data_IF_050225653533
#
_entry.id   IF_050225653533
#
_cell.length_a   1.000
_cell.length_b   1.000
_cell.length_c   1.000
_cell.angle_alpha   90.00
_cell.angle_beta   90.00
_cell.angle_gamma   90.00
#
_symmetry.space_group_name_H-M   'P 1'
#
loop_
_entity.id
_entity.type
_entity.pdbx_description
1 polymer ?
#
# COMPACT_ATOMS: atom_id res chain seq x y z
N UNK A 1 24.92 -31.34 -30.02
CA UNK A 1 24.12 -30.01 -29.22
C UNK A 1 22.59 -29.95 -28.46
N UNK A 2 21.78 -30.88 -29.20
CA UNK A 2 20.59 -31.21 -28.75
C UNK A 2 20.64 -31.69 -27.24
N UNK A 3 21.03 -31.97 -26.92
CA UNK A 3 21.59 -33.11 -25.37
C UNK A 3 21.28 -32.18 -24.36
N UNK A 4 22.19 -31.21 -24.82
CA UNK A 4 21.96 -29.73 -23.38
C UNK A 4 21.21 -29.13 -23.40
N UNK A 5 20.37 -29.16 -24.39
CA UNK A 5 19.28 -27.65 -24.31
C UNK A 5 18.19 -28.75 -23.73
N UNK A 6 18.03 -30.09 -23.80
CA UNK A 6 17.01 -30.49 -23.30
C UNK A 6 16.89 -30.50 -21.91
N UNK A 7 18.38 -31.39 -20.92
CA UNK A 7 18.70 -30.93 -20.04
C UNK A 7 18.34 -29.42 -19.35
N UNK A 8 18.62 -28.57 -20.11
CA UNK A 8 18.62 -27.59 -19.03
C UNK A 8 17.02 -26.58 -18.68
N UNK A 9 16.30 -27.55 -19.66
CA UNK A 9 14.66 -26.79 -19.72
C UNK A 9 13.89 -28.28 -18.36
N UNK A 10 14.44 -29.16 -18.46
CA UNK A 10 14.48 -30.38 -17.09
C UNK A 10 14.82 -30.08 -16.19
N UNK A 11 15.55 -29.22 -15.78
CA UNK A 11 16.45 -28.47 -14.87
C UNK A 11 15.24 -27.23 -14.54
N UNK A 12 14.89 -26.52 -15.30
CA UNK A 12 13.54 -25.39 -15.00
C UNK A 12 12.39 -25.99 -14.54
N UNK A 13 12.44 -27.07 -14.78
CA UNK A 13 10.86 -28.07 -14.35
C UNK A 13 11.45 -28.75 -12.79
N UNK A 14 12.22 -29.11 -12.28
CA UNK A 14 12.26 -29.37 -11.51
C UNK A 14 12.78 -28.97 -10.20
N UNK A 15 13.75 -27.76 -10.72
CA UNK A 15 13.60 -26.73 -9.53
C UNK A 15 12.04 -26.31 -9.23
N UNK A 16 11.53 -26.26 -8.51
CA UNK A 16 9.93 -26.35 -8.11
C UNK A 16 9.94 -25.14 -7.76
N UNK A 17 9.08 -24.13 -8.30
CA UNK A 17 8.62 -22.96 -7.71
C UNK A 17 7.79 -23.30 -6.15
N UNK A 18 8.67 -23.32 -5.29
CA UNK A 18 8.06 -23.58 -3.84
C UNK A 18 6.88 -22.72 -4.28
N UNK A 19 5.87 -23.99 -3.40
CA UNK A 19 4.12 -23.27 -3.48
C UNK A 19 4.31 -22.09 -2.80
N UNK A 20 4.33 -20.79 -3.69
CA UNK A 20 3.85 -19.43 -2.57
C UNK A 20 3.74 -19.67 -1.43
N UNK A 21 4.46 -19.44 -0.36
CA UNK A 21 3.96 -19.23 1.26
C UNK A 21 2.63 -18.39 1.39
N UNK A 22 2.06 -19.45 1.64
CA UNK A 22 0.16 -18.60 1.63
C UNK A 22 0.38 -17.23 2.63
N UNK A 23 0.22 -16.02 1.96
CA UNK A 23 0.56 -14.51 2.79
C UNK A 23 -1.18 -14.26 3.15
N UNK A 24 -1.41 -13.60 4.10
CA UNK A 24 -2.52 -13.35 4.54
C UNK A 24 -2.30 -11.69 5.10
N UNK A 25 -3.36 -11.07 4.63
CA UNK A 25 -3.62 -9.76 5.29
C UNK A 25 -4.27 -9.69 6.57
N UNK A 26 -4.03 -8.92 7.87
CA UNK A 26 -4.81 -8.03 8.69
C UNK A 26 -6.21 -8.04 7.90
N UNK A 27 -7.05 -7.93 9.53
CA UNK A 27 -8.71 -7.86 9.49
C UNK A 27 -8.22 -6.17 8.69
N UNK A 28 -9.70 -5.61 8.07
CA UNK A 28 -10.02 -4.64 7.01
C UNK A 28 -8.81 -4.46 6.23
N UNK A 29 -7.85 -4.80 5.86
CA UNK A 29 -6.75 -4.81 4.63
C UNK A 29 -6.79 -6.06 3.72
N UNK A 30 -7.26 -5.43 2.42
CA UNK A 30 -7.54 -5.86 1.50
C UNK A 30 -6.55 -6.95 0.25
N UNK A 31 -5.80 -7.84 0.05
CA UNK A 31 -4.47 -8.36 -0.68
C UNK A 31 -4.84 -7.85 -2.37
N UNK A 32 -3.80 -7.03 -2.33
CA UNK A 32 -3.65 -6.71 -3.98
C UNK A 32 -1.67 -6.95 -4.26
N UNK A 33 -1.81 -8.10 -5.08
CA UNK A 33 -0.83 -8.72 -5.12
C UNK A 33 0.10 -9.14 -4.20
N UNK A 34 1.40 -8.94 -3.92
CA UNK A 34 2.50 -8.58 -2.25
C UNK A 34 1.75 -7.50 -1.29
N UNK A 35 0.77 -6.87 -1.59
CA UNK A 35 0.87 -5.48 -0.60
C UNK A 35 -0.93 -6.00 -0.13
N UNK A 36 -0.93 -5.41 1.38
CA UNK A 36 -2.22 -5.45 2.08
C UNK A 36 -2.49 -3.60 2.24
N UNK A 37 -3.71 -3.74 1.32
CA UNK A 37 -4.32 -1.81 1.33
C UNK A 37 -5.41 -1.52 1.46
N UNK A 38 -5.37 -1.00 2.28
CA UNK A 38 -6.93 -0.43 3.00
C UNK A 38 -6.95 1.27 2.92
N UNK A 39 -8.33 2.16 2.75
CA UNK A 39 -8.39 3.27 3.02
C UNK A 39 -9.16 3.62 4.07
N UNK A 40 -8.48 5.18 4.40
CA UNK A 40 -9.07 5.56 5.66
C UNK A 40 -10.39 5.97 5.31
N UNK A 41 -10.81 6.86 6.22
CA UNK A 41 -11.99 8.09 6.42
C UNK A 41 -10.88 9.61 5.75
N UNK A 42 -11.66 10.10 5.18
CA UNK A 42 -11.21 11.48 4.58
C UNK A 42 -10.54 12.44 5.76
N UNK A 43 -9.41 12.73 5.95
CA UNK A 43 -8.93 14.07 6.47
C UNK A 43 -7.56 14.49 5.84
N UNK A 44 -7.21 16.12 5.94
CA UNK A 44 -6.03 16.38 5.78
C UNK A 44 -4.74 15.75 5.60
N UNK A 45 -3.79 15.30 5.16
CA UNK A 45 -2.13 14.60 5.15
C UNK A 45 -1.65 15.28 6.36
N UNK A 46 -1.16 14.55 7.23
CA UNK A 46 -0.25 14.88 8.35
C UNK A 46 1.29 14.56 8.33
N UNK A 47 2.11 15.77 7.98
CA UNK A 47 2.95 15.43 7.75
C UNK A 47 4.26 15.07 8.49
N UNK A 48 3.90 15.85 9.70
CA UNK A 48 4.66 15.56 10.76
C UNK A 48 4.49 14.40 12.36
N UNK A 49 5.14 13.32 11.81
CA UNK A 49 5.34 12.01 12.66
C UNK A 49 4.05 11.02 12.45
N UNK A 50 4.59 10.03 12.82
CA UNK A 50 4.23 8.36 12.29
C UNK A 50 2.69 8.61 13.21
N UNK A 51 3.08 8.76 14.01
CA UNK A 51 2.00 8.86 15.18
C UNK A 51 0.53 9.62 14.63
N UNK A 52 0.42 10.89 13.89
CA UNK A 52 -0.80 11.30 13.18
C UNK A 52 -0.90 10.60 12.05
N UNK A 53 -0.25 9.75 10.87
CA UNK A 53 -1.18 9.00 10.06
C UNK A 53 -2.31 8.46 10.58
N UNK A 54 -3.35 8.50 9.75
CA UNK A 54 -4.61 8.11 9.93
C UNK A 54 -3.87 6.42 9.79
N UNK A 55 -3.01 5.92 8.79
CA UNK A 55 -3.15 4.42 8.09
C UNK A 55 -2.09 3.87 9.97
N UNK A 56 -1.74 4.58 10.69
CA UNK A 56 -0.98 4.30 12.28
C UNK A 56 -2.29 3.65 12.61
N UNK A 57 -3.57 3.69 12.87
CA UNK A 57 -4.53 3.56 13.68
C UNK A 57 -4.97 2.74 13.28
N UNK A 58 -5.00 2.22 11.79
CA UNK A 58 -5.36 0.91 11.37
C UNK A 58 -3.89 -0.30 11.55
N UNK A 59 -3.05 -0.25 12.07
CA UNK A 59 -1.56 -0.43 12.45
C UNK A 59 -0.53 -0.57 10.36
N UNK A 60 -1.35 -0.01 10.14
CA UNK A 60 -0.36 -0.20 8.64
C UNK A 60 0.54 1.76 8.36
N UNK A 61 0.86 2.11 7.14
CA UNK A 61 2.10 3.46 6.78
C UNK A 61 0.88 3.72 5.51
N UNK A 62 0.82 5.23 5.25
CA UNK A 62 0.44 5.49 3.91
C UNK A 62 1.42 5.32 3.03
N UNK A 63 0.92 4.83 1.58
CA UNK A 63 1.49 4.42 0.89
C UNK A 63 2.43 4.96 0.20
N UNK A 64 3.82 4.33 0.12
CA UNK A 64 4.93 5.48 -1.16
C UNK A 64 4.75 3.95 -2.33
N UNK A 65 5.00 5.14 -3.53
CA UNK A 65 5.16 4.56 -4.77
C UNK A 65 6.24 4.10 -5.46
N UNK A 66 7.48 3.41 -4.46
CA UNK A 66 8.69 3.25 -5.40
C UNK A 66 9.26 2.54 -6.36
N UNK A 67 8.52 1.71 -6.94
CA UNK A 67 8.91 0.99 -8.00
C UNK A 67 7.31 1.25 -9.05
N UNK A 68 7.32 0.61 -10.66
CA UNK A 68 6.24 0.60 -11.01
C UNK A 68 5.24 -0.78 -10.93
N UNK A 69 5.60 -1.03 -10.20
CA UNK A 69 4.92 -2.64 -9.39
C UNK A 69 3.92 -1.97 -8.22
N UNK A 70 4.54 -1.31 -7.74
CA UNK A 70 3.72 -0.58 -6.36
C UNK A 70 2.64 0.14 -7.13
N UNK A 71 2.82 1.12 -8.32
CA UNK A 71 2.24 1.62 -8.91
C UNK A 71 0.98 0.89 -9.28
N UNK A 72 1.16 0.15 -10.43
CA UNK A 72 0.17 -0.77 -10.82
C UNK A 72 -0.89 -1.62 -9.46
N UNK A 73 -0.08 -2.10 -8.64
CA UNK A 73 -0.56 -2.04 -7.08
C UNK A 73 -1.43 -1.76 -6.75
N UNK A 74 -1.67 -0.52 -6.63
CA UNK A 74 -2.59 0.85 -6.11
C UNK A 74 -3.34 0.79 -6.76
N UNK A 75 -3.13 1.04 -8.18
CA UNK A 75 -4.20 0.91 -8.84
C UNK A 75 -4.91 0.20 -9.17
N UNK A 76 -4.96 -1.52 -8.90
CA UNK A 76 -5.73 -2.30 -9.28
C UNK A 76 -6.62 -2.68 -7.56
N UNK A 77 -6.06 -2.40 -6.59
CA UNK A 77 -6.54 -2.06 -5.91
C UNK A 77 -7.78 -0.65 -5.49
N UNK A 78 -7.83 0.06 -5.72
CA UNK A 78 -8.34 1.46 -6.41
C UNK A 78 -9.37 0.67 -7.29
N UNK A 79 -8.91 0.42 -8.56
CA UNK A 79 -9.91 -0.03 -9.55
C UNK A 79 -11.25 -0.97 -9.00
N UNK A 80 -10.56 -1.85 -8.01
CA UNK A 80 -11.07 -3.25 -8.07
C UNK A 80 -11.93 -2.61 -6.18
N UNK A 81 -11.95 -1.13 -5.83
CA UNK A 81 -12.93 -0.70 -4.74
C UNK A 81 -13.41 0.44 -5.79
N UNK A 82 -13.81 0.48 -7.23
CA UNK A 82 -14.61 1.61 -7.85
C UNK A 82 -14.01 2.70 -7.37
N UNK A 83 -13.05 3.45 -6.45
CA UNK A 83 -12.83 4.37 -6.18
C UNK A 83 -12.51 5.53 -7.50
N UNK A 84 -13.53 6.66 -7.50
CA UNK A 84 -13.59 7.46 -8.24
C UNK A 84 -12.95 9.00 -7.77
N UNK A 85 -12.73 9.19 -6.85
CA UNK A 85 -11.85 10.48 -5.90
C UNK A 85 -10.24 10.44 -5.57
N UNK A 86 -9.56 11.44 -6.06
CA UNK A 86 -8.18 11.46 -5.28
C UNK A 86 -8.23 10.84 -3.83
N UNK A 87 -6.88 10.42 -3.30
CA UNK A 87 -6.23 9.51 -2.68
C UNK A 87 -5.03 10.41 -2.13
N UNK A 88 -4.59 10.35 -1.32
CA UNK A 88 -3.30 10.50 -0.33
C UNK A 88 -2.43 10.03 -0.62
N UNK A 89 -0.96 9.77 -0.80
CA UNK A 89 -0.14 9.39 -0.78
C UNK A 89 0.53 9.59 -0.16
N UNK A 90 1.77 9.04 0.59
CA UNK A 90 2.82 9.84 1.19
C UNK A 90 4.18 10.62 1.02
N UNK A 91 3.74 11.05 -0.12
CA UNK A 91 4.34 11.87 -1.10
C UNK A 91 4.45 13.44 -0.79
N UNK A 92 5.55 13.79 -0.78
CA UNK A 92 6.06 15.58 -0.74
C UNK A 92 6.57 16.66 -1.72
N UNK A 93 5.98 17.67 -1.61
CA UNK A 93 6.62 18.16 -2.78
C UNK A 93 7.23 19.84 -2.31
N UNK A 94 8.45 19.85 -1.17
CA UNK A 94 8.98 21.27 -0.82
C UNK A 94 10.46 21.54 -1.03
N UNK A 95 10.72 22.45 -0.21
CA UNK A 95 12.12 23.38 -0.88
C UNK A 95 13.08 22.09 0.10
N UNK A 96 13.91 21.97 -0.65
CA UNK A 96 15.39 21.57 0.42
C UNK A 96 16.17 22.99 1.69
N UNK A 97 16.21 22.44 2.64
CA UNK A 97 16.38 23.67 3.19
C UNK A 97 18.07 24.07 3.14
N UNK A 98 18.81 23.17 1.95
CA UNK A 98 20.04 23.93 1.81
C UNK A 98 20.09 24.05 0.09
N UNK A 99 19.28 24.15 -0.35
CA UNK A 99 18.98 24.50 -1.75
C UNK A 99 17.69 25.32 -1.56
N UNK A 100 17.14 25.92 -1.53
CA UNK A 100 16.31 26.91 -1.25
C UNK A 100 15.45 27.23 -2.59
N UNK A 101 16.26 27.22 -3.66
CA UNK A 101 15.69 27.18 -5.26
C UNK A 101 15.17 26.94 -6.19
N UNK A 102 15.42 25.25 -5.52
CA UNK A 102 14.44 23.95 -6.20
C UNK A 102 13.93 23.46 -4.98
N UNK A 103 12.36 23.15 -6.16
CA UNK A 103 11.28 22.59 -5.22
C UNK A 103 11.61 20.39 -5.20
N UNK A 104 11.72 19.56 -4.42
CA UNK A 104 12.12 18.50 -4.28
C UNK A 104 10.71 18.00 -4.40
N UNK A 105 10.32 16.88 -5.20
CA UNK A 105 9.71 15.89 -4.81
C UNK A 105 10.46 14.55 -3.93
N UNK A 106 9.93 14.05 -2.99
CA UNK A 106 10.30 12.80 -2.22
C UNK A 106 8.66 12.27 -1.69
N UNK A 107 9.63 10.93 -1.24
CA UNK A 107 8.62 10.16 -0.11
C UNK A 107 9.00 10.51 1.44
N UNK A 108 8.18 10.35 2.10
CA UNK A 108 8.16 10.43 3.08
C UNK A 108 10.08 9.72 4.11
N UNK A 109 9.62 8.21 3.27
CA UNK A 109 10.40 7.32 3.24
C UNK A 109 11.16 6.88 2.49
N UNK A 110 11.26 7.51 1.36
CA UNK A 110 12.57 7.74 0.25
C UNK A 110 12.77 9.18 -0.72
N UNK A 111 13.91 9.49 0.16
CA UNK A 111 14.23 10.83 -0.77
C UNK A 111 14.63 11.10 -1.82
N UNK A 112 14.63 10.16 -2.73
CA UNK A 112 15.19 10.35 -3.90
C UNK A 112 14.56 8.86 -5.00
N UNK A 113 13.46 9.67 -5.29
CA UNK A 113 12.01 8.63 -5.89
C UNK A 113 12.64 8.46 -7.27
N UNK A 114 12.71 6.93 -7.44
CA UNK A 114 12.55 6.88 -8.92
C UNK A 114 11.56 6.63 -9.83
N UNK A 115 10.79 6.69 -9.29
CA UNK A 115 9.52 6.84 -9.98
C UNK A 115 8.56 7.90 -9.87
N UNK A 116 8.56 8.55 -11.06
CA UNK A 116 7.46 9.98 -11.36
C UNK A 116 6.28 9.78 -12.47
N UNK A 117 4.93 10.00 -11.44
CA UNK A 117 3.97 9.42 -12.46
C UNK A 117 2.94 10.86 -12.33
N UNK A 118 3.64 12.24 -11.84
CA UNK A 118 2.81 13.57 -12.00
C UNK A 118 1.55 13.42 -13.63
N UNK A 119 0.77 14.02 -13.54
CA UNK A 119 0.16 14.25 -14.63
C UNK A 119 0.62 15.79 -15.28
N UNK A 120 1.15 16.63 -14.56
CA UNK A 120 1.95 17.79 -15.00
C UNK A 120 3.76 17.53 -14.75
N UNK A 121 4.17 17.32 -15.33
CA UNK A 121 5.72 16.34 -15.49
C UNK A 121 6.56 17.78 -14.42
N UNK A 122 5.92 19.30 -14.53
CA UNK A 122 6.62 20.45 -14.51
C UNK A 122 6.22 21.04 -13.13
N UNK A 123 5.12 19.91 -12.69
CA UNK A 123 4.26 20.24 -10.99
C UNK A 123 5.44 20.59 -9.80
N UNK A 124 6.31 19.55 -9.95
CA UNK A 124 7.31 20.20 -8.85
C UNK A 124 7.81 21.00 -8.59
N UNK A 125 8.42 22.00 -9.64
CA UNK A 125 9.12 22.94 -10.31
C UNK A 125 7.98 24.02 -10.15
N UNK A 126 7.14 23.94 -10.81
CA UNK A 126 6.10 25.51 -10.98
C UNK A 126 5.46 25.32 -9.55
N UNK A 127 5.31 24.26 -8.50
CA UNK A 127 4.83 24.64 -7.06
C UNK A 127 5.04 25.22 -6.25
N UNK A 128 5.88 26.41 -6.17
CA UNK A 128 6.07 27.27 -5.20
C UNK A 128 6.56 28.82 -5.92
N UNK A 129 5.52 29.65 -6.38
CA UNK A 129 5.39 30.77 -6.17
C UNK A 129 5.04 31.12 -4.93
N UNK A 130 4.46 30.09 -3.84
CA UNK A 130 4.32 30.86 -2.36
C UNK A 130 4.79 29.97 -1.47
N UNK A 131 5.86 30.10 -0.83
CA UNK A 131 7.14 29.36 -0.25
C UNK A 131 5.84 29.29 1.57
N UNK A 132 4.47 29.80 1.45
CA UNK A 132 3.68 29.37 2.73
C UNK A 132 3.11 28.10 2.41
N UNK A 133 2.75 27.19 1.58
CA UNK A 133 2.51 25.68 1.48
C UNK A 133 2.95 24.68 0.75
N UNK A 134 2.97 24.23 1.91
CA UNK A 134 3.61 22.61 1.84
C UNK A 134 2.36 21.80 0.40
N UNK A 135 3.34 20.93 -0.13
CA UNK A 135 1.93 20.18 -0.88
C UNK A 135 2.47 18.97 -0.96
N UNK A 136 1.17 18.29 -0.65
CA UNK A 136 1.27 16.75 -0.90
C UNK A 136 0.89 15.74 -2.41
N UNK A 137 1.34 15.04 -2.33
CA UNK A 137 1.14 14.11 -3.64
C UNK A 137 -0.95 13.34 -3.85
N UNK A 138 -1.18 13.28 -4.34
CA UNK A 138 -2.34 12.44 -4.31
C UNK A 138 -2.29 11.54 -5.39
N UNK A 139 -3.24 10.55 -5.83
CA UNK A 139 -3.38 9.84 -6.66
C UNK A 139 -4.91 9.87 -7.42
N UNK A 140 -5.69 10.35 -8.35
CA UNK A 140 -6.56 10.60 -9.00
C UNK A 140 -6.89 9.63 -10.49
N UNK A 141 -7.72 8.30 -9.76
CA UNK A 141 -8.10 7.76 -10.98
C UNK A 141 -8.88 8.25 -11.77
N UNK A 142 -9.13 9.19 -12.05
CA UNK A 142 -10.25 10.04 -13.27
C UNK A 142 -9.23 10.17 -14.14
N UNK A 143 -7.70 10.24 -13.89
CA UNK A 143 -6.77 10.98 -14.64
C UNK A 143 -5.94 9.24 -14.82
N UNK A 144 -6.62 8.60 -14.83
CA UNK A 144 -5.51 7.65 -15.18
C UNK A 144 -4.59 7.13 -14.21
N UNK A 145 -4.98 7.48 -13.40
CA UNK A 145 -3.99 7.18 -11.93
C UNK A 145 -2.16 7.86 -11.67
N UNK A 146 -2.85 8.90 -12.39
CA UNK A 146 -1.99 10.39 -12.54
C UNK A 146 -1.65 11.14 -10.95
N UNK A 147 -0.26 11.31 -10.89
CA UNK A 147 -0.84 12.28 -9.20
C UNK A 147 -0.31 13.51 -9.70
N UNK A 148 -1.22 13.98 -8.47
CA UNK A 148 -1.20 15.42 -8.51
C UNK A 148 -0.68 16.26 -7.22
N UNK A 149 -0.24 17.17 -7.29
CA UNK A 149 -0.17 18.05 -6.20
C UNK A 149 -0.93 18.93 -5.26
N UNK A 150 -1.56 18.56 -3.71
CA UNK A 150 -2.70 19.16 -3.66
C UNK A 150 -1.97 19.75 -2.30
N UNK A 151 -3.00 21.34 -1.49
CA UNK A 151 -2.54 21.95 -0.53
C UNK A 151 -2.64 20.56 0.58
N UNK A 152 -1.95 20.39 1.48
CA UNK A 152 -1.66 18.94 2.66
C UNK A 152 -2.64 19.40 3.62
N UNK A 153 -3.14 20.48 4.21
CA UNK A 153 -3.64 20.85 5.38
C UNK A 153 -4.99 21.57 5.03
N UNK A 154 -5.36 21.90 3.65
CA UNK A 154 -6.57 22.78 3.24
C UNK A 154 -7.83 21.70 2.49
N UNK A 155 -7.10 20.59 1.92
CA UNK A 155 -7.96 19.42 1.30
C UNK A 155 -8.10 18.04 1.96
N UNK A 156 -9.38 17.49 1.79
CA UNK A 156 -9.36 16.56 2.33
C UNK A 156 -9.55 14.97 1.59
N UNK A 157 -9.17 13.94 1.45
CA UNK A 157 -9.02 13.17 0.50
C UNK A 157 -8.09 11.86 2.05
N UNK A 158 -9.10 10.66 1.16
CA UNK A 158 -8.37 9.60 2.19
C UNK A 158 -6.95 8.94 1.74
N UNK A 159 -6.38 8.30 2.55
CA UNK A 159 -5.27 8.00 1.89
C UNK A 159 -5.57 6.50 2.31
N UNK A 160 -4.38 6.15 1.03
CA UNK A 160 -3.97 4.83 0.30
C UNK A 160 -2.93 4.16 1.80
N UNK A 161 -3.69 3.23 2.76
CA UNK A 161 -2.56 2.51 3.61
C UNK A 161 -2.46 1.26 3.22
N UNK A 162 -1.18 0.74 3.73
CA UNK A 162 -0.31 -0.25 3.15
C UNK A 162 0.01 -1.10 4.65
N UNK A 163 0.38 -1.76 5.01
CA UNK A 163 0.60 -2.76 6.06
C UNK A 163 1.77 -3.87 5.46
N UNK A 164 2.57 -4.55 6.30
CA UNK A 164 3.29 -5.41 6.11
C UNK A 164 2.25 -7.11 5.91
N UNK A 165 2.74 -8.09 4.90
CA UNK A 165 2.28 -9.40 4.32
C UNK A 165 2.61 -9.95 6.12
N UNK A 166 1.47 -10.67 6.38
CA UNK A 166 1.58 -11.67 7.55
C UNK A 166 2.46 -13.09 6.60
N UNK A 167 3.65 -13.47 6.89
CA UNK A 167 3.46 -15.00 6.65
C UNK A 167 3.37 -15.87 7.70
N UNK A 168 2.76 -16.64 7.20
CA UNK A 168 2.21 -17.91 7.92
C UNK A 168 3.38 -19.35 7.19
N UNK A 169 4.03 -19.76 7.73
CA UNK A 169 4.65 -20.57 7.77
C UNK A 169 4.57 -21.85 8.35
N UNK A 170 3.13 -21.91 8.79
CA UNK A 170 2.22 -23.25 9.39
C UNK A 170 0.89 -23.02 9.34
N UNK A 171 0.21 -24.39 9.51
CA UNK A 171 -1.26 -24.21 9.64
C UNK A 171 -2.21 -24.16 10.48
N UNK A 172 -1.01 -23.87 11.77
CA UNK A 172 -1.84 -23.30 13.03
C UNK A 172 -1.63 -21.70 12.93
N UNK A 173 -0.70 -20.93 12.33
CA UNK A 173 -1.15 -19.27 12.45
C UNK A 173 -2.09 -19.15 11.23
N UNK A 174 -2.35 -20.02 10.65
CA UNK A 174 -4.21 -20.05 10.33
C UNK A 174 -5.22 -20.00 10.92
N UNK A 175 -5.21 -20.81 11.53
CA UNK A 175 -6.05 -21.61 12.63
C UNK A 175 -6.52 -20.36 13.92
N UNK A 176 -5.01 -19.97 13.97
CA UNK A 176 -5.28 -18.61 15.05
C UNK A 176 -5.30 -16.83 14.34
N UNK A 177 -5.43 -16.62 13.01
CA UNK A 177 -5.85 -16.02 12.57
C UNK A 177 -7.38 -15.76 11.73
N UNK A 178 -7.92 -17.07 11.67
CA UNK A 178 -9.52 -17.16 11.37
C UNK A 178 -10.06 -17.30 12.35
N UNK A 179 -9.56 -17.65 13.64
CA UNK A 179 -10.04 -17.47 15.05
C UNK A 179 -10.23 -16.19 15.61
N UNK A 180 -9.43 -15.40 15.21
CA UNK A 180 -9.12 -14.17 15.50
C UNK A 180 -10.12 -13.29 14.58
N UNK A 181 -10.40 -13.30 13.47
CA UNK A 181 -10.83 -13.01 12.57
C UNK A 181 -12.31 -13.12 12.35
N UNK A 182 -12.54 -14.44 12.77
CA UNK A 182 -14.41 -14.71 13.04
C UNK A 182 -14.43 -15.66 14.48
N UNK A 183 -14.47 -14.45 15.71
CA UNK A 183 -14.51 -15.06 17.08
C UNK A 183 -15.55 -16.32 17.41
N UNK A 184 -16.83 -15.81 16.35
CA UNK A 184 -17.68 -17.10 16.52
C UNK A 184 -18.18 -17.92 15.72
N UNK A 185 -17.08 -18.13 14.80
CA UNK A 185 -17.21 -19.79 13.62
C UNK A 185 -16.27 -20.85 14.67
N UNK A 186 -16.18 -20.48 16.08
CA UNK A 186 -15.38 -21.73 16.66
C UNK A 186 -16.49 -22.16 17.98
N UNK A 187 -17.37 -22.09 17.85
CA UNK A 187 -18.49 -22.37 19.49
C UNK A 187 -19.32 -22.99 18.78
N UNK A 188 -19.42 -23.47 17.82
CA UNK A 188 -20.37 -24.31 17.04
C UNK A 188 -19.90 -26.04 17.27
N UNK A 189 -18.91 -26.62 17.75
CA UNK A 189 -18.91 -27.96 18.25
C UNK A 189 -18.05 -28.00 19.43
N UNK A 190 -19.65 -28.42 20.06
CA UNK A 190 -19.54 -29.83 21.14
C UNK A 190 -20.00 -29.30 22.47
N UNK A 191 -21.95 -29.41 21.91
CA UNK A 191 -22.34 -29.94 23.07
C UNK A 191 -23.17 -31.40 22.60
N UNK A 192 -22.01 -32.61 22.98
CA UNK A 192 -22.24 -33.67 22.64
C UNK A 192 -23.45 -34.05 24.02
N UNK A 193 -24.40 -34.45 23.66
CA UNK A 193 -25.30 -34.76 24.87
C UNK A 193 -24.61 -35.88 26.02
N UNK A 194 -24.88 -35.14 27.33
CA UNK A 194 -24.42 -36.23 28.66
C UNK A 194 -26.01 -37.12 28.62
N UNK A 195 -25.80 -38.13 28.23
CA UNK A 195 -26.98 -38.83 28.93
C UNK A 195 -26.59 -39.07 30.16
N UNK A 196 -27.24 -38.48 31.00
CA UNK A 196 -27.03 -38.76 32.56
C UNK A 196 -28.28 -40.71 32.54
N UNK A 197 -27.20 -41.01 33.42
CA UNK A 197 -28.37 -42.61 33.40
C UNK A 197 -28.24 -42.55 35.00
#
# INVERSE_FOLDING_TARGET
MLISVVLCLLFLATYGLGKPEPFYCPPRYRRQGLYCFTLTEKTPMVIRGYEHDQCSKYGGTTFSIKTWRDQRAAEGFLKDLKVDEKVWLRGFIDQLKFRKAANTFFWADDFHPKVKNFLDPDVVQKGVNNWRFLRCVVMDPRYDFKWLAEECYRTYHRALCSTSPSICGNTDCLRILEARINPNRGVRRKLKKQRIL
#
